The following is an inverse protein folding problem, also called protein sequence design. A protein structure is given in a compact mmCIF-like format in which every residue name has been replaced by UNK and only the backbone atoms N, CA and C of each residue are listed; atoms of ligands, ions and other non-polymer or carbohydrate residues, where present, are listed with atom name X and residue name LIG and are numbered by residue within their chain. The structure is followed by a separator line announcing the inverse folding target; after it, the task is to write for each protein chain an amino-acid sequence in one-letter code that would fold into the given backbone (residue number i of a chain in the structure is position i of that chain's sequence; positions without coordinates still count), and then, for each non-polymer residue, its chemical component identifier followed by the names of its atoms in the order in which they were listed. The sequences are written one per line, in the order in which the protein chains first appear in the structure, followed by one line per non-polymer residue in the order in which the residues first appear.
data_IF_538712458389
#
_entry.id   IF_538712458389
#
_cell.length_a   1.000
_cell.length_b   1.000
_cell.length_c   1.000
_cell.angle_alpha   90.00
_cell.angle_beta   90.00
_cell.angle_gamma   90.00
#
_symmetry.space_group_name_H-M   'P 1'
#
loop_
_entity.id
_entity.type
_entity.pdbx_description
1 polymer ?
#
# COMPACT_ATOMS: atom_id res chain seq x y z
N UNK A 1 -25.97 -3.12 24.92
CA UNK A 1 -25.72 -2.12 23.51
C UNK A 1 -24.86 -2.06 22.30
N UNK A 2 -25.83 -1.96 21.54
CA UNK A 2 -24.64 -2.05 20.09
C UNK A 2 -24.06 -1.21 19.84
N UNK A 3 -23.13 -1.33 19.64
CA UNK A 3 -21.71 -0.46 19.58
C UNK A 3 -22.03 -0.29 17.84
N UNK A 4 -22.50 0.84 17.52
CA UNK A 4 -22.44 1.43 16.70
C UNK A 4 -21.40 2.05 16.37
N UNK A 5 -20.49 1.32 15.55
CA UNK A 5 -18.95 2.07 14.95
C UNK A 5 -19.52 3.20 14.21
N UNK A 6 -19.62 4.12 14.40
CA UNK A 6 -20.05 5.36 13.90
C UNK A 6 -18.36 5.16 12.76
N UNK A 7 -18.59 5.71 11.08
CA UNK A 7 -17.47 5.73 10.65
C UNK A 7 -16.79 7.74 10.38
N UNK A 8 -15.60 7.57 11.38
CA UNK A 8 -15.30 9.31 11.60
C UNK A 8 -15.27 9.92 10.25
N UNK A 9 -15.55 9.03 8.87
CA UNK A 9 -15.43 9.83 7.56
C UNK A 9 -17.16 9.89 7.45
N UNK A 10 -17.97 11.22 7.21
CA UNK A 10 -19.11 11.30 6.69
C UNK A 10 -19.45 11.16 5.03
N UNK A 11 -18.82 9.82 4.71
CA UNK A 11 -19.14 10.20 3.15
C UNK A 11 -17.68 8.62 2.99
N UNK A 12 -17.10 8.41 3.45
CA UNK A 12 -16.03 7.05 3.32
C UNK A 12 -17.17 5.92 3.27
N UNK A 13 -17.43 4.95 2.25
CA UNK A 13 -18.35 3.55 2.37
C UNK A 13 -17.19 2.83 3.15
N UNK A 14 -17.26 2.54 4.08
CA UNK A 14 -17.16 1.22 5.33
C UNK A 14 -17.26 0.06 5.21
N UNK A 15 -16.54 -0.49 4.68
CA UNK A 15 -16.85 -2.60 4.75
C UNK A 15 -17.78 -2.95 3.45
N UNK A 16 -18.70 -3.10 3.94
CA UNK A 16 -19.54 -3.75 2.77
C UNK A 16 -20.29 -2.43 2.01
N UNK A 17 -20.19 -1.64 2.24
CA UNK A 17 -20.77 -0.28 1.46
C UNK A 17 -19.46 -0.60 0.03
N UNK A 18 -18.46 -0.78 0.32
CA UNK A 18 -17.27 -0.66 -0.85
C UNK A 18 -17.10 -2.22 -1.47
N UNK A 19 -17.73 -3.26 -1.01
CA UNK A 19 -17.98 -4.34 -1.89
C UNK A 19 -18.94 -3.99 -2.93
N UNK A 20 -19.95 -3.75 -2.27
CA UNK A 20 -21.28 -3.23 -3.44
C UNK A 20 -20.71 -2.81 -4.83
N UNK A 21 -20.25 -0.87 -4.38
CA UNK A 21 -19.61 -0.63 -5.21
C UNK A 21 -18.68 -1.39 -6.06
N UNK A 22 -17.75 -1.92 -5.91
CA UNK A 22 -16.76 -2.99 -6.30
C UNK A 22 -17.83 -3.97 -7.36
N UNK A 23 -18.97 -4.42 -6.76
CA UNK A 23 -19.49 -5.62 -7.70
C UNK A 23 -20.53 -4.44 -8.58
N UNK A 24 -20.89 -3.40 -8.55
CA UNK A 24 -21.05 -2.90 -9.14
C UNK A 24 -20.13 -2.62 -10.59
N UNK A 25 -19.29 -2.28 -10.61
CA UNK A 25 -17.72 -2.01 -11.30
C UNK A 25 -17.26 -3.20 -11.55
N UNK A 26 -17.59 -4.46 -11.13
CA UNK A 26 -17.25 -5.51 -12.06
C UNK A 26 -18.26 -6.37 -12.72
N UNK A 27 -19.85 -5.67 -12.67
CA UNK A 27 -20.86 -5.60 -13.25
C UNK A 27 -20.60 -4.70 -14.61
N UNK A 28 -20.41 -3.66 -14.39
CA UNK A 28 -20.29 -2.89 -16.03
C UNK A 28 -19.14 -3.05 -16.43
N UNK A 29 -17.16 -3.29 -16.20
CA UNK A 29 -16.43 -3.98 -16.78
C UNK A 29 -16.28 -4.71 -17.08
N UNK A 30 -16.24 -5.79 -15.80
CA UNK A 30 -16.29 -7.32 -15.82
C UNK A 30 -15.31 -7.47 -15.42
N UNK A 31 -15.21 -9.12 -14.22
CA UNK A 31 -14.30 -9.18 -13.29
C UNK A 31 -12.75 -9.68 -13.50
N UNK A 32 -12.35 -9.65 -15.25
CA UNK A 32 -11.41 -9.68 -15.89
C UNK A 32 -10.54 -8.09 -15.77
N UNK A 33 -11.71 -7.24 -16.48
CA UNK A 33 -10.95 -5.93 -16.88
C UNK A 33 -9.85 -4.83 -15.85
N UNK A 34 -10.43 -4.81 -14.72
CA UNK A 34 -10.01 -4.74 -13.35
C UNK A 34 -8.26 -5.18 -13.47
N UNK A 35 -8.40 -6.13 -12.94
CA UNK A 35 -7.23 -7.35 -12.52
C UNK A 35 -6.26 -7.21 -13.95
N UNK A 36 -6.18 -7.29 -15.15
CA UNK A 36 -5.79 -6.89 -16.44
C UNK A 36 -5.35 -5.31 -16.40
N UNK A 37 -5.93 -4.57 -16.20
CA UNK A 37 -5.31 -2.95 -16.26
C UNK A 37 -4.63 -2.62 -14.73
N UNK A 38 -4.70 -3.56 -13.78
CA UNK A 38 -4.04 -3.35 -12.80
C UNK A 38 -2.98 -3.95 -13.17
N UNK A 39 -2.50 -5.12 -14.00
CA UNK A 39 -1.25 -6.10 -14.21
C UNK A 39 -0.44 -4.83 -15.40
N UNK A 40 -1.56 -4.52 -16.14
CA UNK A 40 -0.68 -3.70 -17.09
C UNK A 40 -0.17 -2.60 -16.99
N UNK A 41 -1.03 -1.85 -16.06
CA UNK A 41 -0.43 -0.84 -15.05
C UNK A 41 1.11 -0.83 -14.31
N UNK A 42 0.66 -2.03 -13.63
CA UNK A 42 2.20 -1.99 -12.37
C UNK A 42 3.73 -2.78 -13.75
N UNK A 43 3.34 -3.38 -14.25
CA UNK A 43 4.31 -3.97 -15.41
C UNK A 43 4.57 -2.33 -16.13
N UNK A 44 3.93 -1.71 -16.49
CA UNK A 44 4.32 -0.20 -16.84
C UNK A 44 5.16 0.88 -15.89
N UNK A 45 4.34 0.79 -14.92
CA UNK A 45 5.08 1.01 -13.64
C UNK A 45 6.47 0.58 -12.97
N UNK A 46 6.08 -1.15 -12.68
CA UNK A 46 7.61 -1.19 -12.70
C UNK A 46 8.94 -1.25 -13.58
N UNK A 47 8.72 -1.61 -14.87
CA UNK A 47 9.98 -1.02 -16.33
C UNK A 47 10.05 0.55 -15.85
N UNK A 48 9.67 1.09 -16.05
CA UNK A 48 9.49 2.56 -15.21
C UNK A 48 10.51 3.20 -14.43
N UNK A 49 10.13 2.26 -13.09
CA UNK A 49 10.81 2.49 -11.47
C UNK A 49 12.57 1.78 -11.99
N UNK A 50 12.77 0.74 -13.14
CA UNK A 50 14.06 0.51 -12.96
C UNK A 50 14.58 1.33 -14.08
N UNK A 51 13.87 1.62 -15.02
CA UNK A 51 14.73 2.78 -15.74
C UNK A 51 15.11 3.68 -15.30
N UNK A 52 14.23 4.30 -14.67
CA UNK A 52 14.36 5.64 -13.67
C UNK A 52 15.62 5.61 -12.62
N UNK A 53 15.87 3.81 -11.71
CA UNK A 53 17.16 3.72 -10.90
C UNK A 53 18.39 3.42 -12.18
N UNK A 54 17.89 2.99 -13.11
CA UNK A 54 19.15 2.49 -14.37
C UNK A 54 20.13 4.28 -14.11
N UNK A 55 18.82 4.99 -15.06
CA UNK A 55 19.58 6.31 -15.30
C UNK A 55 19.90 7.21 -14.49
N UNK A 56 19.52 6.94 -12.87
CA UNK A 56 20.28 7.42 -11.55
C UNK A 56 21.30 7.12 -10.99
N UNK A 57 21.66 5.88 -11.37
CA UNK A 57 22.66 5.11 -11.37
C UNK A 57 23.74 5.65 -13.13
N UNK A 58 23.59 5.19 -13.74
CA UNK A 58 24.37 6.06 -14.85
C UNK A 58 25.23 7.32 -14.26
N UNK A 59 24.19 8.53 -14.26
CA UNK A 59 23.79 10.04 -14.01
C UNK A 59 24.88 9.96 -12.55
N UNK A 60 24.95 8.85 -11.59
CA UNK A 60 25.66 9.05 -10.83
C UNK A 60 27.41 8.65 -10.57
N UNK A 61 27.42 8.00 -11.44
CA UNK A 61 28.58 7.09 -12.13
C UNK A 61 29.28 8.21 -12.84
N UNK A 62 28.99 8.72 -13.98
CA UNK A 62 29.24 10.08 -15.10
C UNK A 62 29.09 11.49 -14.19
N UNK A 63 28.76 11.19 -13.06
CA UNK A 63 29.13 12.29 -12.01
C UNK A 63 30.23 11.88 -11.03
N UNK A 64 30.67 10.74 -10.59
CA UNK A 64 31.79 10.07 -9.98
C UNK A 64 33.21 10.41 -10.75
N UNK A 65 32.86 9.91 -11.89
CA UNK A 65 34.19 9.92 -12.95
C UNK A 65 34.96 11.54 -13.36
N UNK A 66 33.84 12.30 -12.22
CA UNK A 66 33.97 13.60 -12.26
C UNK A 66 34.46 14.27 -10.30
N UNK A 67 34.86 13.12 -9.84
CA UNK A 67 35.00 13.25 -8.91
C UNK A 67 34.23 12.66 -7.66
N UNK A 68 34.74 11.71 -6.58
CA UNK A 68 34.82 10.83 -5.55
C UNK A 68 33.46 11.51 -4.52
N UNK A 69 33.33 9.89 -4.30
CA UNK A 69 32.45 9.67 -2.68
C UNK A 69 31.71 10.13 -2.50
N UNK A 70 30.60 8.79 -2.37
CA UNK A 70 30.15 8.26 -1.10
C UNK A 70 29.00 7.00 -1.17
N UNK A 71 29.39 6.47 -0.60
CA UNK A 71 28.19 5.08 0.11
C UNK A 71 26.94 6.01 0.84
N UNK A 72 25.84 4.84 0.62
CA UNK A 72 24.92 4.46 1.77
C UNK A 72 24.00 3.92 1.31
N UNK A 73 23.55 2.85 1.18
CA UNK A 73 22.69 1.95 2.46
C UNK A 73 21.53 1.75 2.62
N UNK A 74 20.89 0.72 2.16
CA UNK A 74 19.95 0.44 3.00
C UNK A 74 18.82 1.05 3.90
N UNK A 75 17.32 1.20 4.13
CA UNK A 75 17.05 1.43 5.57
C UNK A 75 15.88 0.67 4.96
N UNK A 76 15.63 -0.19 5.95
CA UNK A 76 14.38 -1.21 5.99
C UNK A 76 13.61 -0.58 6.53
N UNK A 77 12.28 -0.69 6.46
CA UNK A 77 11.02 -0.69 7.37
C UNK A 77 9.59 -1.33 6.96
N UNK A 78 9.11 -2.04 7.39
CA UNK A 78 9.16 -2.34 8.88
C UNK A 78 7.74 -3.66 8.94
N UNK A 79 8.66 -5.09 9.63
CA UNK A 79 7.26 -6.03 9.82
C UNK A 79 7.06 -5.83 11.12
N UNK A 80 5.79 -5.12 11.59
CA UNK A 80 5.11 -4.38 12.69
C UNK A 80 4.07 -6.16 13.20
N UNK A 81 3.78 -6.77 13.05
CA UNK A 81 3.90 -7.43 14.74
C UNK A 81 2.56 -7.53 14.91
N UNK A 82 2.38 -9.26 15.76
CA UNK A 82 1.83 -9.33 16.79
C UNK A 82 0.37 -9.37 17.19
N UNK A 83 -0.55 -10.03 16.39
CA UNK A 83 -1.32 -10.94 17.44
C UNK A 83 -0.80 -10.62 18.64
N UNK A 84 -1.80 -10.18 19.84
CA UNK A 84 -1.95 -10.12 20.94
C UNK A 84 -3.24 -10.65 20.86
N UNK A 85 -3.49 -11.81 21.63
CA UNK A 85 -4.92 -12.68 22.25
C UNK A 85 -4.30 -12.82 23.64
N UNK A 86 -4.91 -12.01 24.51
CA UNK A 86 -4.77 -12.54 26.06
C UNK A 86 -4.88 -11.51 26.86
N UNK A 87 -5.72 -11.25 28.44
CA UNK A 87 -6.69 -11.72 28.70
C UNK A 87 -7.42 -10.90 29.62
N UNK A 88 -8.15 -11.52 30.29
CA UNK A 88 -9.35 -11.46 31.32
C UNK A 88 -9.06 -10.32 32.54
N UNK A 89 -10.01 -9.71 32.64
CA UNK A 89 -10.86 -8.96 33.54
C UNK A 89 -9.58 -9.29 35.20
N UNK A 90 -9.44 -8.06 35.89
CA UNK A 90 -10.94 -8.08 36.83
C UNK A 90 -11.10 -6.57 37.23
N UNK A 91 -12.12 -6.46 37.83
CA UNK A 91 -12.14 -5.25 38.75
C UNK A 91 -13.25 -3.90 38.46
N UNK A 92 -14.26 -3.97 38.58
CA UNK A 92 -14.67 -3.19 39.98
C UNK A 92 -15.24 -1.63 39.72
N UNK A 93 -15.98 -1.01 39.79
CA UNK A 93 -16.26 -0.29 40.55
C UNK A 93 -17.57 0.69 40.45
N UNK A 94 -18.94 1.05 41.24
CA UNK A 94 -19.80 1.55 41.05
C UNK A 94 -21.03 0.83 39.94
#
# INVERSE_FOLDING_TARGET
MQNAIVPLFPGLPGGPELLIVLFVLVLLFGANKIPKLARSTGQAMGEFKRGREEIEEELKEGAEESGSSTETAETSTSETSTTETSTTEPEKSS
#
